data_IF_653880583024
#
_entry.id   IF_653880583024
#
_cell.length_a   1.000
_cell.length_b   1.000
_cell.length_c   1.000
_cell.angle_alpha   90.00
_cell.angle_beta   90.00
_cell.angle_gamma   90.00
#
_symmetry.space_group_name_H-M   'P 1'
#
loop_
_entity.id
_entity.type
_entity.pdbx_description
1 polymer ?
#
# COMPACT_ATOMS: atom_id res chain seq x y z
N UNK A 1 -13.61 12.43 3.77
CA UNK A 1 -12.92 13.14 3.32
C UNK A 1 -12.26 13.27 2.19
N UNK A 2 -12.30 13.20 0.50
CA UNK A 2 -11.58 12.85 -0.60
C UNK A 2 -10.40 13.75 -0.44
N UNK A 3 -8.71 13.02 -0.67
CA UNK A 3 -7.63 13.94 -0.41
C UNK A 3 -7.96 14.76 -1.90
N UNK A 4 -7.59 15.88 -2.15
CA UNK A 4 -7.20 16.34 -3.88
C UNK A 4 -5.58 16.53 -3.76
N UNK A 5 -5.18 16.19 -5.58
CA UNK A 5 -3.62 16.61 -5.47
C UNK A 5 -2.83 17.55 -4.57
N UNK A 6 -2.08 17.61 -3.77
CA UNK A 6 -1.40 18.39 -2.98
C UNK A 6 -1.78 18.18 -1.68
N UNK A 7 -2.79 17.81 -1.38
CA UNK A 7 -2.76 17.76 0.24
C UNK A 7 -2.49 16.80 0.86
N UNK A 8 -1.96 16.63 2.13
CA UNK A 8 -1.15 15.95 3.27
C UNK A 8 -2.35 14.70 3.10
N UNK A 9 -1.88 13.20 2.76
CA UNK A 9 -2.92 12.56 2.61
C UNK A 9 -3.33 11.59 3.75
N UNK A 10 -4.15 11.75 4.05
CA UNK A 10 -4.72 10.98 5.80
C UNK A 10 -4.43 10.02 6.10
N UNK A 11 -3.90 10.27 8.01
CA UNK A 11 -3.24 9.37 8.24
C UNK A 11 -4.16 8.12 8.56
N UNK A 12 -3.76 6.92 8.80
CA UNK A 12 -4.07 5.57 9.16
C UNK A 12 -3.32 4.68 10.06
N UNK A 13 -3.75 4.00 10.78
CA UNK A 13 -3.25 3.17 11.96
C UNK A 13 -4.08 2.23 11.42
N UNK A 14 -3.18 1.06 10.95
CA UNK A 14 -3.93 -0.47 10.96
C UNK A 14 -3.54 -1.69 10.99
N UNK A 15 -4.00 -2.61 11.28
CA UNK A 15 -3.29 -4.16 11.72
C UNK A 15 -2.67 -4.37 10.34
N UNK A 16 -1.24 -5.24 10.13
CA UNK A 16 -0.79 -5.54 8.60
C UNK A 16 -1.16 -7.21 8.38
N UNK A 17 -1.30 -7.16 7.41
CA UNK A 17 -2.14 -8.55 6.87
C UNK A 17 -0.75 -8.98 5.58
N UNK A 18 -0.79 -10.44 5.50
CA UNK A 18 -0.25 -10.88 4.82
C UNK A 18 1.75 -11.05 4.56
N UNK A 19 2.22 -10.74 4.01
CA UNK A 19 3.68 -10.58 4.01
C UNK A 19 4.09 -9.58 5.10
N UNK A 20 3.56 -8.70 5.22
CA UNK A 20 3.68 -7.54 6.19
C UNK A 20 2.82 -7.81 7.65
N UNK A 21 2.62 -9.04 7.87
CA UNK A 21 1.79 -9.27 9.53
C UNK A 21 3.11 -9.39 10.27
N UNK A 22 4.15 -9.51 10.06
CA UNK A 22 5.72 -9.45 11.40
C UNK A 22 6.11 -8.13 11.99
N UNK A 23 5.31 -6.48 10.97
CA UNK A 23 4.90 -5.53 11.50
C UNK A 23 3.93 -5.36 12.29
N UNK A 24 3.21 -5.91 12.37
CA UNK A 24 2.38 -5.83 13.44
C UNK A 24 0.98 -4.76 12.91
N UNK A 25 1.42 -3.64 12.55
CA UNK A 25 0.38 -2.32 12.32
C UNK A 25 1.27 -1.14 11.71
N UNK A 26 0.92 -0.79 10.41
CA UNK A 26 1.04 0.31 9.67
C UNK A 26 0.34 1.37 9.75
N UNK A 27 1.04 2.34 9.74
CA UNK A 27 0.57 4.03 10.29
C UNK A 27 1.67 4.56 8.99
N UNK A 28 0.41 5.37 8.33
CA UNK A 28 1.59 6.53 7.22
C UNK A 28 2.19 7.34 7.72
N UNK A 29 1.70 8.22 8.95
CA UNK A 29 2.55 9.19 9.17
C UNK A 29 3.82 8.91 9.99
N UNK A 30 4.10 7.31 10.59
CA UNK A 30 5.68 6.77 10.32
C UNK A 30 6.13 6.07 9.54
N UNK A 31 6.05 6.27 8.16
CA UNK A 31 6.92 6.24 7.29
C UNK A 31 7.23 6.71 6.82
N UNK A 32 8.70 6.97 6.84
CA UNK A 32 9.87 7.63 6.59
C UNK A 32 10.13 7.50 5.28
N UNK A 33 9.54 7.21 4.54
CA UNK A 33 9.87 6.96 2.97
C UNK A 33 8.64 7.27 1.94
N UNK A 34 8.87 7.77 0.79
CA UNK A 34 7.58 7.84 -0.65
C UNK A 34 7.04 6.55 -0.22
N UNK A 35 5.73 6.94 -0.43
CA UNK A 35 5.17 5.63 -0.32
C UNK A 35 3.70 5.47 -1.60
N UNK A 36 3.50 4.55 -1.91
CA UNK A 36 2.71 3.85 -3.04
C UNK A 36 1.62 3.59 -2.49
N UNK A 37 0.47 3.73 -2.08
CA UNK A 37 -1.14 3.41 -1.54
C UNK A 37 -1.78 2.85 -2.48
N UNK A 38 -2.20 1.51 -2.59
CA UNK A 38 -2.91 1.22 -3.68
C UNK A 38 -4.07 0.36 -2.96
N UNK A 39 -5.60 0.86 -3.65
CA UNK A 39 -6.25 0.07 -2.97
C UNK A 39 -6.89 -0.36 -4.00
N UNK A 40 -7.26 -1.55 -3.22
CA UNK A 40 -8.29 -2.78 -4.28
C UNK A 40 -9.48 -3.66 -3.94
N UNK A 41 -10.38 -4.11 -3.82
CA UNK A 41 -11.97 -3.99 -3.62
C UNK A 41 -12.05 -5.59 -2.75
N UNK A 42 -11.16 -6.27 -3.06
CA UNK A 42 -11.28 -7.64 -2.83
C UNK A 42 -9.63 -8.60 -2.98
N UNK A 43 -9.58 -9.05 -1.89
CA UNK A 43 -8.13 -10.23 -2.65
C UNK A 43 -8.33 -11.16 -2.68
N UNK A 44 -7.82 -12.35 -3.59
CA UNK A 44 -7.96 -13.30 -4.63
C UNK A 44 -8.89 -13.24 -5.48
N UNK A 45 -9.10 -11.77 -6.34
CA UNK A 45 -10.10 -11.41 -7.34
C UNK A 45 -8.73 -11.43 -8.80
N UNK A 46 -9.29 -11.34 -9.64
CA UNK A 46 -8.69 -11.66 -11.01
C UNK A 46 -8.17 -10.18 -11.59
N UNK A 47 -9.08 -9.14 -10.82
CA UNK A 47 -8.63 -7.72 -11.11
C UNK A 47 -7.33 -7.38 -10.10
N UNK A 48 -8.07 -7.78 -9.23
CA UNK A 48 -6.48 -7.39 -7.72
C UNK A 48 -5.01 -8.44 -7.95
N UNK A 49 -5.09 -9.33 -8.55
CA UNK A 49 -4.28 -9.98 -9.19
C UNK A 49 -3.18 -9.62 -9.83
N UNK A 50 -3.62 -8.81 -11.50
CA UNK A 50 -3.43 -8.01 -12.21
C UNK A 50 -2.24 -6.84 -11.85
N UNK A 51 -2.88 -6.14 -10.85
CA UNK A 51 -2.54 -5.14 -10.22
C UNK A 51 -1.49 -5.24 -9.22
N UNK A 52 -1.67 -6.19 -8.54
CA UNK A 52 -0.45 -7.04 -7.97
C UNK A 52 0.16 -7.11 -8.14
N UNK A 53 0.49 -7.86 -9.57
CA UNK A 53 1.56 -8.64 -9.96
C UNK A 53 2.53 -7.24 -10.60
N UNK A 54 1.77 -6.41 -11.16
CA UNK A 54 2.47 -5.18 -11.77
C UNK A 54 3.33 -4.67 -10.87
N UNK A 55 2.58 -4.09 -9.86
CA UNK A 55 3.40 -3.84 -8.96
C UNK A 55 4.64 -4.20 -8.09
N UNK A 56 4.38 -5.69 -8.07
CA UNK A 56 5.36 -6.49 -7.84
C UNK A 56 6.55 -6.77 -8.83
N UNK A 57 6.40 -6.42 -10.18
CA UNK A 57 6.80 -6.55 -11.13
C UNK A 57 7.88 -5.27 -11.07
N UNK A 58 7.01 -4.37 -11.07
CA UNK A 58 7.81 -3.01 -10.28
C UNK A 58 8.72 -2.64 -8.99
N UNK A 59 8.58 -3.59 -8.26
CA UNK A 59 8.79 -3.21 -7.05
C UNK A 59 10.38 -3.12 -7.20
N UNK A 60 11.17 -3.34 -7.79
CA UNK A 60 12.62 -2.76 -8.10
C UNK A 60 12.83 -1.44 -8.36
N UNK A 61 11.84 -1.05 -8.86
CA UNK A 61 12.29 0.47 -9.61
C UNK A 61 11.77 1.42 -8.40
N UNK A 62 10.49 0.87 -7.66
CA UNK A 62 10.10 1.53 -6.41
C UNK A 62 11.33 2.01 -5.39
N UNK A 63 11.98 0.47 -5.21
CA UNK A 63 13.10 0.54 -3.85
C UNK A 63 14.45 1.38 -4.43
N UNK A 64 14.84 1.53 -6.04
CA UNK A 64 15.63 2.25 -6.45
C UNK A 64 15.26 3.75 -6.27
N UNK A 65 14.10 4.18 -5.92
CA UNK A 65 13.27 5.24 -5.75
C UNK A 65 13.62 5.87 -4.03
N UNK A 66 13.85 4.96 -3.44
CA UNK A 66 13.56 4.76 -1.88
C UNK A 66 11.84 5.12 -1.62
N UNK A 67 10.99 4.09 -2.05
CA UNK A 67 9.85 4.26 -2.41
C UNK A 67 9.24 2.82 -1.66
N UNK A 68 7.78 2.78 -0.78
CA UNK A 68 7.57 2.11 -0.28
C UNK A 68 6.02 1.45 -1.03
N UNK A 69 5.64 0.50 -1.52
CA UNK A 69 4.77 -0.28 -2.24
C UNK A 69 3.87 -1.09 -1.05
N UNK A 70 2.38 -0.58 -0.61
CA UNK A 70 1.75 -0.93 0.14
C UNK A 70 0.30 -0.82 -0.41
N UNK A 71 -0.13 -2.10 -0.26
CA UNK A 71 -1.66 -2.80 -1.08
C UNK A 71 -2.55 -2.59 0.16
N UNK A 72 -3.83 -2.12 0.18
CA UNK A 72 -5.00 -2.41 0.94
C UNK A 72 -6.69 -2.49 0.45
N UNK A 73 -7.10 -3.45 0.96
CA UNK A 73 -8.02 -3.92 0.88
C UNK A 73 -8.69 -4.09 2.38
N UNK A 74 -10.02 -4.10 1.82
CA UNK A 74 -11.41 -4.49 3.02
C UNK A 74 -11.30 -5.64 3.88
N UNK A 75 -10.99 -6.81 3.53
CA UNK A 75 -10.40 -7.85 3.63
C UNK A 75 -10.09 -7.97 4.91
N UNK A 76 -10.44 -9.11 5.83
CA UNK A 76 -9.28 -9.23 7.03
C UNK A 76 -8.26 -9.72 6.89
#
# INVERSE_FOLDING_TARGET
MNPDIGDKAPDFDLPAAGPAADMGRVRLSALAKPVVLFFYPKDDTSGCTAEAIDFTAALPDFEKLGAEVIGMSPDP
#
